data_IF_176144763850
#
_entry.id   IF_176144763850
#
_cell.length_a   1.000
_cell.length_b   1.000
_cell.length_c   1.000
_cell.angle_alpha   90.00
_cell.angle_beta   90.00
_cell.angle_gamma   90.00
#
_symmetry.space_group_name_H-M   'P 1'
#
loop_
_entity.id
_entity.type
_entity.pdbx_description
1 polymer ?
#
# COMPACT_ATOMS: atom_id res chain seq x y z
N UNK A 1 15.26 17.80 -11.51
CA UNK A 1 13.86 18.50 -10.87
C UNK A 1 13.39 18.25 -12.24
N UNK A 2 12.04 18.19 -12.25
CA UNK A 2 11.14 17.99 -13.28
C UNK A 2 10.10 19.29 -12.80
N UNK A 3 9.75 20.32 -13.82
CA UNK A 3 8.61 20.72 -14.05
C UNK A 3 7.44 20.41 -13.66
N UNK A 4 6.52 20.93 -12.79
CA UNK A 4 4.69 20.63 -12.69
C UNK A 4 3.86 22.06 -12.61
N UNK A 5 2.85 21.58 -13.19
CA UNK A 5 2.07 22.98 -12.91
C UNK A 5 1.05 22.31 -12.00
N UNK A 6 0.60 23.30 -11.11
CA UNK A 6 0.02 22.97 -9.97
C UNK A 6 -1.45 23.65 -10.46
N UNK A 7 -2.62 22.91 -10.38
CA UNK A 7 -4.09 23.50 -10.72
C UNK A 7 -4.96 23.23 -9.48
N UNK A 8 -6.15 23.95 -9.21
CA UNK A 8 -6.86 23.97 -8.55
C UNK A 8 -8.02 22.95 -8.32
N UNK A 9 -8.15 23.43 -9.89
CA UNK A 9 -9.39 21.98 -10.11
C UNK A 9 -8.93 21.72 -11.94
N UNK A 10 -9.43 20.41 -11.37
CA UNK A 10 -9.67 19.46 -13.03
C UNK A 10 -10.88 19.40 -13.47
N UNK A 11 -10.49 19.84 -15.05
CA UNK A 11 -11.77 19.92 -16.36
C UNK A 11 -12.22 18.70 -15.99
N UNK A 12 -13.44 18.75 -16.73
CA UNK A 12 -13.87 17.14 -17.19
C UNK A 12 -13.42 17.07 -18.52
N UNK A 13 -13.28 18.76 -19.55
CA UNK A 13 -12.23 18.31 -20.51
C UNK A 13 -10.81 17.86 -20.58
N UNK A 14 -9.99 17.61 -19.76
CA UNK A 14 -8.80 17.45 -19.86
C UNK A 14 -8.96 15.99 -19.72
N UNK A 15 -8.00 15.98 -20.77
CA UNK A 15 -7.31 14.39 -20.43
C UNK A 15 -6.21 13.97 -20.79
N UNK A 16 -5.92 12.95 -19.58
CA UNK A 16 -4.72 12.41 -18.52
C UNK A 16 -4.46 10.88 -19.62
N UNK A 17 -3.28 10.56 -19.81
CA UNK A 17 -2.38 9.12 -20.32
C UNK A 17 -3.05 8.08 -18.82
N UNK A 18 -2.63 8.84 -17.34
CA UNK A 18 -2.87 8.37 -16.20
C UNK A 18 -3.24 9.50 -15.14
N UNK A 19 -3.83 9.51 -14.36
CA UNK A 19 -4.76 10.47 -12.84
C UNK A 19 -3.89 9.50 -12.06
N UNK A 20 -2.85 9.79 -11.30
CA UNK A 20 -2.53 9.57 -9.75
C UNK A 20 -3.47 9.49 -8.38
N UNK A 21 -4.14 9.04 -7.81
CA UNK A 21 -5.24 9.40 -7.02
C UNK A 21 -4.59 8.91 -5.74
N UNK A 22 -4.22 9.81 -5.32
CA UNK A 22 -3.33 8.98 -3.61
C UNK A 22 -3.72 9.74 -2.55
N UNK A 23 -5.19 10.01 -2.34
CA UNK A 23 -5.47 10.57 -1.57
C UNK A 23 -6.02 9.64 -0.39
N UNK A 24 -6.29 10.31 0.93
CA UNK A 24 -6.94 9.28 2.05
C UNK A 24 -7.92 8.60 1.57
N UNK A 25 -8.16 7.34 2.47
CA UNK A 25 -9.02 6.21 2.06
C UNK A 25 -10.63 7.32 2.46
N UNK A 26 -11.12 8.44 3.61
CA UNK A 26 -12.03 8.67 3.69
C UNK A 26 -11.95 9.91 3.01
N UNK A 27 -11.10 10.59 2.29
CA UNK A 27 -11.48 11.54 0.65
C UNK A 27 -12.04 10.45 -0.15
N UNK A 28 -11.62 8.96 -0.29
CA UNK A 28 -11.51 8.57 -1.93
C UNK A 28 -12.52 8.39 -2.85
N UNK A 29 -14.10 8.97 -2.24
CA UNK A 29 -15.61 8.64 -3.29
C UNK A 29 -15.88 9.70 -3.22
N UNK A 30 -15.20 11.02 -2.50
CA UNK A 30 -15.25 12.35 -2.87
C UNK A 30 -14.76 12.82 -4.42
N UNK A 31 -13.47 12.02 -4.56
CA UNK A 31 -11.82 12.67 -5.60
C UNK A 31 -12.54 11.66 -6.33
N UNK A 32 -13.08 10.64 -6.44
CA UNK A 32 -14.01 9.54 -7.47
C UNK A 32 -15.10 10.25 -8.24
N UNK A 33 -15.93 10.49 -7.21
CA UNK A 33 -17.11 11.48 -8.25
C UNK A 33 -16.55 12.59 -8.52
N UNK A 34 -15.61 13.41 -8.46
CA UNK A 34 -15.16 14.46 -8.75
C UNK A 34 -14.45 13.78 -10.45
N UNK A 35 -14.30 12.95 -10.50
CA UNK A 35 -13.65 12.00 -11.75
C UNK A 35 -14.27 11.64 -12.58
N UNK A 36 -15.76 11.48 -12.17
CA UNK A 36 -16.70 10.41 -12.75
C UNK A 36 -17.15 11.20 -14.51
N UNK A 37 -17.05 12.23 -14.55
CA UNK A 37 -17.16 12.92 -16.14
C UNK A 37 -15.69 13.01 -16.56
N UNK A 38 -14.75 13.05 -16.43
CA UNK A 38 -13.46 13.43 -16.56
C UNK A 38 -13.08 11.89 -17.68
N UNK A 39 -12.56 12.57 -18.79
CA UNK A 39 -12.34 12.13 -19.94
C UNK A 39 -11.08 11.14 -19.98
N UNK A 40 -9.94 11.09 -19.36
CA UNK A 40 -8.82 10.42 -18.83
C UNK A 40 -9.24 9.08 -18.13
N UNK A 41 -8.51 7.82 -19.24
CA UNK A 41 -9.17 6.62 -19.39
C UNK A 41 -8.65 5.62 -18.42
N UNK A 42 -7.29 6.22 -17.52
CA UNK A 42 -6.87 5.81 -16.60
C UNK A 42 -6.70 6.37 -15.24
N UNK A 43 -7.41 5.89 -13.80
CA UNK A 43 -6.88 5.97 -12.97
C UNK A 43 -6.30 5.22 -11.70
N UNK A 44 -4.94 5.87 -11.56
CA UNK A 44 -4.07 4.68 -11.18
C UNK A 44 -4.31 5.23 -9.20
N UNK A 45 -5.25 4.41 -8.34
CA UNK A 45 -5.98 4.34 -7.61
C UNK A 45 -4.56 3.90 -6.51
N UNK A 46 -4.11 4.57 -5.82
CA UNK A 46 -2.45 4.26 -4.45
C UNK A 46 -3.23 4.42 -3.17
N UNK A 47 -4.30 4.03 -3.08
CA UNK A 47 -5.20 3.82 -1.98
C UNK A 47 -5.13 2.70 -1.03
N UNK A 48 -5.02 2.49 -0.14
CA UNK A 48 -5.19 1.47 0.91
C UNK A 48 -6.61 1.50 1.38
N UNK A 49 -7.58 0.32 0.94
CA UNK A 49 -9.03 0.31 1.36
C UNK A 49 -9.55 -1.23 1.32
N UNK A 50 -10.63 -1.92 2.26
CA UNK A 50 -10.87 -2.52 2.01
C UNK A 50 -12.06 -3.09 1.21
N UNK A 51 -12.57 -1.98 0.64
CA UNK A 51 -14.01 -2.08 -0.59
C UNK A 51 -13.27 -2.72 -1.85
N UNK A 52 -14.47 -2.90 -2.24
CA UNK A 52 -14.24 -3.43 -3.23
C UNK A 52 -14.38 -2.67 -4.51
N UNK A 53 -13.75 -3.02 -5.16
CA UNK A 53 -13.07 -1.92 -6.85
C UNK A 53 -14.37 -1.87 -7.61
N UNK A 54 -15.12 -2.65 -7.40
CA UNK A 54 -16.54 -2.49 -8.33
C UNK A 54 -17.33 -1.08 -7.89
N UNK A 55 -16.99 -1.21 -6.23
CA UNK A 55 -18.09 -0.01 -5.90
C UNK A 55 -17.24 1.83 -7.29
N UNK A 56 -15.93 1.48 -7.07
CA UNK A 56 -15.63 2.23 -7.37
C UNK A 56 -15.42 2.78 -9.23
N UNK A 57 -15.75 1.33 -9.45
CA UNK A 57 -15.71 1.40 -11.10
C UNK A 57 -17.22 1.98 -11.03
N UNK A 58 -18.43 1.46 -10.34
CA UNK A 58 -19.77 2.00 -10.63
C UNK A 58 -19.65 3.79 -10.27
N UNK A 59 -18.80 4.06 -9.98
CA UNK A 59 -18.76 5.60 -10.12
C UNK A 59 -17.76 6.00 -11.68
N UNK A 60 -16.59 6.08 -11.45
CA UNK A 60 -16.01 6.20 -12.60
C UNK A 60 -15.96 5.88 -13.89
N UNK A 61 -16.78 4.40 -13.83
CA UNK A 61 -16.97 4.02 -15.02
C UNK A 61 -16.18 2.70 -15.25
N UNK A 62 -16.66 1.35 -15.98
CA UNK A 62 -15.69 0.17 -15.72
C UNK A 62 -14.14 0.17 -16.45
N UNK A 63 -13.53 -0.54 -16.30
CA UNK A 63 -12.15 -0.52 -16.71
C UNK A 63 -11.47 0.59 -16.28
N UNK A 64 -11.47 2.01 -15.69
CA UNK A 64 -11.31 3.47 -15.67
C UNK A 64 -10.06 2.74 -14.67
N UNK A 65 -10.09 2.06 -13.42
CA UNK A 65 -9.40 1.75 -12.48
C UNK A 65 -8.33 1.32 -12.34
N UNK A 66 -7.69 1.35 -11.98
CA UNK A 66 -5.86 0.46 -11.85
C UNK A 66 -5.42 0.63 -10.39
N UNK A 67 -6.08 -0.18 -9.20
CA UNK A 67 -5.56 -0.16 -8.28
C UNK A 67 -4.22 -0.52 -8.26
N UNK A 68 -3.48 0.41 -7.50
CA UNK A 68 -2.47 0.41 -6.98
C UNK A 68 -1.47 0.37 -5.38
N UNK A 69 -0.44 0.08 -4.87
CA UNK A 69 -0.12 0.86 -3.46
C UNK A 69 1.30 1.37 -3.59
N UNK A 70 1.78 2.52 -2.97
CA UNK A 70 2.87 2.88 -3.67
C UNK A 70 4.22 1.89 -2.83
N UNK A 71 5.52 2.16 -3.54
CA UNK A 71 6.62 1.74 -2.52
C UNK A 71 7.33 2.41 -2.36
N UNK A 72 6.96 3.64 -1.13
CA UNK A 72 7.78 4.22 -0.93
C UNK A 72 7.13 5.00 0.47
N UNK A 73 8.15 5.10 1.22
CA UNK A 73 7.66 6.15 2.74
C UNK A 73 8.56 7.54 2.39
N UNK A 74 7.91 8.18 3.27
CA UNK A 74 8.87 9.67 3.56
C UNK A 74 7.90 10.77 4.65
N UNK A 75 8.63 11.55 4.81
CA UNK A 75 7.74 13.00 5.19
C UNK A 75 8.02 14.21 5.10
N UNK A 76 7.56 15.49 4.96
CA UNK A 76 8.22 16.46 5.23
C UNK A 76 8.63 17.49 6.13
N UNK A 77 9.66 17.46 6.12
CA UNK A 77 10.56 18.24 7.45
C UNK A 77 9.77 19.21 7.77
N UNK A 78 10.80 19.96 8.53
CA UNK A 78 10.29 20.84 9.36
C UNK A 78 10.44 22.47 8.06
N UNK A 79 11.60 22.32 7.11
CA UNK A 79 11.64 23.44 5.62
C UNK A 79 10.66 23.08 5.13
N UNK A 80 9.88 22.17 4.90
CA UNK A 80 9.10 21.73 3.80
C UNK A 80 9.12 20.89 2.76
N UNK A 81 10.34 20.86 3.15
CA UNK A 81 11.10 19.63 2.15
C UNK A 81 10.83 18.02 2.14
N UNK A 82 10.45 17.50 0.90
CA UNK A 82 9.71 16.06 1.34
C UNK A 82 10.99 15.35 1.09
N UNK A 83 11.50 14.58 2.27
CA UNK A 83 12.16 13.15 2.71
C UNK A 83 11.14 12.15 2.19
N UNK A 84 11.87 11.57 0.91
CA UNK A 84 11.32 10.36 0.83
C UNK A 84 12.11 9.36 0.34
N UNK A 85 12.14 7.73 0.56
CA UNK A 85 12.72 6.92 0.05
C UNK A 85 11.58 5.63 -0.42
N UNK A 86 12.24 5.38 -1.66
CA UNK A 86 11.48 3.96 -1.98
C UNK A 86 11.65 2.55 -1.61
N UNK A 87 11.44 2.02 -1.20
CA UNK A 87 10.97 0.44 -0.64
C UNK A 87 11.84 -0.19 -1.66
N UNK A 88 13.34 -1.10 -0.97
CA UNK A 88 13.87 -2.05 -2.11
C UNK A 88 11.97 -3.02 -2.68
N UNK A 89 12.82 -3.54 -3.50
CA UNK A 89 11.96 -4.42 -4.81
C UNK A 89 11.66 -5.69 -3.65
N UNK A 90 12.39 -5.91 -2.83
CA UNK A 90 12.55 -7.89 -2.25
C UNK A 90 11.14 -7.33 -1.31
N UNK A 91 11.48 -6.11 -0.58
CA UNK A 91 10.36 -5.46 0.39
C UNK A 91 9.08 -5.36 0.35
N UNK A 92 8.66 -4.43 -0.40
CA UNK A 92 7.48 -3.49 -0.83
C UNK A 92 7.72 -2.97 -1.92
N UNK A 93 7.93 -3.27 -3.22
CA UNK A 93 7.51 -2.10 -4.19
C UNK A 93 6.66 -1.36 -4.86
N UNK A 94 6.59 -0.61 -5.79
CA UNK A 94 5.19 -0.46 -6.00
C UNK A 94 4.11 -1.65 -6.64
N UNK A 95 3.21 -1.38 -6.17
CA UNK A 95 2.52 -2.99 -6.33
C UNK A 95 1.10 -2.59 -7.35
N UNK A 96 0.60 -3.27 -8.62
CA UNK A 96 -0.44 -3.11 -8.74
C UNK A 96 -1.21 -4.01 -9.92
N UNK A 97 -2.41 -4.17 -10.04
CA UNK A 97 -2.51 -5.07 -10.94
C UNK A 97 -4.42 -4.16 -12.01
N UNK A 98 -4.45 -5.47 -12.89
CA UNK A 98 -5.90 -5.18 -13.17
C UNK A 98 -6.25 -5.72 -12.41
N UNK A 99 -7.82 -5.40 -12.53
CA UNK A 99 -9.43 -5.37 -11.32
C UNK A 99 -9.47 -7.22 -12.13
N UNK A 100 -9.02 -7.14 -13.80
CA UNK A 100 -9.43 -8.38 -14.20
C UNK A 100 -8.24 -9.69 -14.15
N UNK A 101 -7.55 -9.10 -13.37
CA UNK A 101 -5.94 -10.19 -12.96
C UNK A 101 -5.51 -9.84 -14.48
N UNK A 102 -5.81 -9.91 -15.58
CA UNK A 102 -5.36 -9.92 -16.68
C UNK A 102 -4.29 -8.90 -16.75
N UNK A 103 -3.43 -8.93 -18.31
CA UNK A 103 -2.68 -8.32 -18.70
C UNK A 103 -2.93 -7.57 -19.51
N UNK A 104 -3.04 -5.54 -19.65
CA UNK A 104 -3.51 -4.57 -20.31
C UNK A 104 -2.44 -3.77 -21.01
N UNK A 105 -2.98 -3.38 -21.67
CA UNK A 105 -1.63 -1.96 -22.23
C UNK A 105 -1.55 -1.23 -21.14
N UNK A 106 -2.38 -0.57 -20.66
CA UNK A 106 -2.65 0.26 -19.33
C UNK A 106 -1.25 -0.39 -18.29
N UNK A 107 -1.33 -1.30 -18.15
CA UNK A 107 -0.36 -2.04 -17.05
C UNK A 107 0.87 -2.24 -17.47
N UNK A 108 1.31 -2.18 -19.45
CA UNK A 108 2.12 -2.06 -19.59
C UNK A 108 2.74 -0.33 -19.68
N UNK A 109 2.00 -0.06 -19.97
CA UNK A 109 2.37 1.75 -20.38
C UNK A 109 2.93 2.00 -18.90
N UNK A 110 1.96 1.70 -17.70
CA UNK A 110 2.32 2.38 -16.23
C UNK A 110 3.75 1.58 -15.96
N UNK A 111 3.52 0.41 -16.29
CA UNK A 111 4.92 -0.43 -16.16
C UNK A 111 6.79 0.48 -16.60
N UNK A 112 5.65 1.19 -18.29
CA UNK A 112 7.50 1.72 -18.62
C UNK A 112 7.23 3.24 -17.81
N UNK A 113 6.11 3.65 -17.42
CA UNK A 113 6.35 5.15 -16.49
C UNK A 113 7.63 4.82 -15.39
N UNK A 114 6.91 4.07 -14.52
CA UNK A 114 7.39 3.51 -13.41
C UNK A 114 8.93 2.91 -13.46
N UNK A 115 9.44 2.14 -14.44
CA UNK A 115 11.20 2.12 -14.98
C UNK A 115 11.52 2.94 -15.59
N UNK A 116 10.84 4.12 -16.48
CA UNK A 116 11.82 4.97 -16.88
C UNK A 116 11.60 5.82 -15.31
N UNK A 117 11.24 5.79 -14.63
CA UNK A 117 11.86 6.73 -12.85
C UNK A 117 12.38 6.51 -12.22
N UNK A 118 12.73 5.08 -12.82
CA UNK A 118 13.30 4.18 -11.58
C UNK A 118 12.87 3.83 -10.65
N UNK A 119 11.77 3.56 -10.56
CA UNK A 119 10.48 3.60 -9.60
C UNK A 119 10.46 1.55 -9.26
N UNK A 120 11.07 0.99 -8.71
CA UNK A 120 10.68 -0.26 -8.24
C UNK A 120 9.35 -0.96 -8.39
N UNK A 121 8.94 -1.98 -8.87
CA UNK A 121 7.46 -2.45 -9.13
C UNK A 121 7.44 -4.00 -9.35
N UNK A 122 6.06 -4.43 -9.31
CA UNK A 122 5.56 -5.88 -9.15
C UNK A 122 4.27 -5.61 -9.36
N UNK A 123 3.96 -6.29 -10.70
CA UNK A 123 2.78 -6.88 -10.85
C UNK A 123 1.88 -7.93 -10.15
N UNK A 124 0.84 -8.01 -9.68
CA UNK A 124 0.51 -9.38 -8.58
C UNK A 124 -0.94 -9.80 -9.90
N UNK A 125 -1.62 -10.72 -9.41
CA UNK A 125 -2.75 -11.21 -10.21
C UNK A 125 -3.93 -10.42 -9.15
N UNK A 126 -3.68 -10.47 -8.23
CA UNK A 126 -5.07 -9.70 -7.35
C UNK A 126 -4.50 -8.71 -6.44
N UNK A 127 -4.68 -7.90 -6.51
CA UNK A 127 -4.75 -6.60 -6.20
C UNK A 127 -5.03 -6.50 -4.48
N UNK A 128 -6.66 -6.60 -4.91
CA UNK A 128 -7.54 -6.97 -3.75
C UNK A 128 -7.30 -7.73 -2.65
N UNK A 129 -6.61 -9.12 -2.88
CA UNK A 129 -5.94 -10.15 -1.91
C UNK A 129 -4.66 -9.57 -1.57
N UNK A 130 -3.46 -8.53 -2.73
CA UNK A 130 -2.45 -8.25 -1.69
C UNK A 130 -2.40 -6.96 -0.67
N UNK A 131 -3.93 -5.93 -0.82
CA UNK A 131 -4.20 -5.35 -0.23
C UNK A 131 -4.30 -5.85 1.41
N UNK A 132 -5.58 -6.88 1.42
CA UNK A 132 -6.03 -7.42 2.31
C UNK A 132 -4.87 -7.81 3.05
N UNK A 133 -3.68 -8.66 2.66
CA UNK A 133 -2.80 -9.02 3.13
C UNK A 133 -1.36 -7.61 3.72
N UNK A 134 -1.50 -6.87 2.98
CA UNK A 134 -1.01 -5.69 3.53
C UNK A 134 -1.50 -5.01 4.68
N UNK A 135 -2.58 -4.95 4.84
CA UNK A 135 -3.66 -4.55 5.96
C UNK A 135 -3.63 -5.43 7.33
N UNK A 136 -3.48 -6.42 6.88
CA UNK A 136 -3.70 -7.54 8.31
C UNK A 136 -2.10 -8.03 8.69
N UNK A 137 -0.98 -7.08 7.74
CA UNK A 137 0.46 -6.71 8.24
C UNK A 137 0.49 -5.79 9.17
N UNK A 138 -0.22 -4.77 8.27
CA UNK A 138 0.46 -3.31 8.96
C UNK A 138 -0.21 -2.42 9.99
N UNK A 139 -1.35 -3.45 10.44
CA UNK A 139 -2.26 -2.70 11.29
C UNK A 139 -1.61 -2.95 12.72
N UNK A 140 -1.55 -4.81 12.76
CA UNK A 140 -1.13 -5.23 14.49
C UNK A 140 0.16 -4.36 14.11
N UNK A 141 1.27 -3.94 13.65
CA UNK A 141 2.26 -3.08 13.62
C UNK A 141 2.26 -1.85 13.92
N UNK A 142 1.50 -1.53 13.45
CA UNK A 142 1.19 0.25 14.06
C UNK A 142 0.16 0.08 15.46
N UNK A 143 -0.94 -0.35 15.23
CA UNK A 143 -1.04 -1.38 17.22
C UNK A 143 0.20 -1.10 18.24
N UNK A 144 1.16 -1.87 17.78
CA UNK A 144 2.49 -1.90 18.53
C UNK A 144 3.34 -0.48 18.75
N UNK A 145 2.79 0.34 17.89
CA UNK A 145 3.83 1.63 18.04
C UNK A 145 2.54 2.49 18.70
N UNK A 146 1.79 2.36 19.15
CA UNK A 146 0.41 3.08 19.43
C UNK A 146 0.30 2.51 21.09
N UNK A 147 0.26 1.64 21.18
CA UNK A 147 0.48 1.20 22.69
C UNK A 147 1.90 0.68 23.11
N UNK A 148 2.98 1.40 22.66
CA UNK A 148 4.28 1.47 23.57
C UNK A 148 4.49 2.82 24.23
N UNK A 149 4.70 2.45 25.40
CA UNK A 149 5.21 3.90 26.46
C UNK A 149 5.89 5.06 25.67
N UNK A 150 6.79 4.18 24.72
CA UNK A 150 7.97 4.35 24.14
C UNK A 150 7.89 4.37 22.57
N UNK A 151 6.96 4.69 21.80
CA UNK A 151 7.27 3.85 20.32
C UNK A 151 8.46 3.90 19.37
N UNK A 152 9.65 4.39 19.62
CA UNK A 152 10.78 4.49 19.30
C UNK A 152 11.73 3.09 19.92
N UNK A 153 10.84 3.05 21.03
CA UNK A 153 11.47 1.48 21.80
C UNK A 153 10.56 0.25 21.48
N UNK A 154 9.62 0.62 21.12
CA UNK A 154 8.30 -0.57 20.98
C UNK A 154 8.89 -1.98 20.97
N UNK A 155 9.87 -2.38 19.88
CA UNK A 155 11.00 -3.77 19.52
C UNK A 155 11.39 -4.24 20.97
N UNK A 156 11.50 -3.49 22.21
CA UNK A 156 12.19 -3.12 23.32
C UNK A 156 11.00 -4.35 24.24
N UNK A 157 9.91 -3.77 24.21
CA UNK A 157 8.83 -4.29 24.81
C UNK A 157 8.23 -6.15 24.26
N UNK A 158 9.21 -6.82 25.34
CA UNK A 158 8.57 -8.56 24.68
C UNK A 158 7.58 -8.94 24.56
N UNK A 159 6.24 -7.94 25.65
CA UNK A 159 4.92 -8.42 25.76
C UNK A 159 4.31 -7.80 24.34
N UNK A 160 4.54 -6.28 24.41
CA UNK A 160 3.79 -6.17 22.70
C UNK A 160 4.23 -6.63 21.68
N UNK A 161 5.59 -6.93 21.59
CA UNK A 161 5.43 -7.99 20.23
C UNK A 161 5.60 -9.10 20.25
N UNK A 162 5.11 -9.61 21.29
CA UNK A 162 4.56 -11.38 21.31
C UNK A 162 3.10 -11.02 21.00
N UNK A 163 2.60 -9.61 21.59
CA UNK A 163 1.11 -9.69 21.08
C UNK A 163 0.79 -9.43 19.88
N UNK A 164 1.90 -8.44 18.98
CA UNK A 164 1.60 -8.50 17.56
C UNK A 164 1.78 -9.65 16.89
N UNK A 165 3.42 -10.68 17.02
CA UNK A 165 3.17 -11.67 16.85
C UNK A 165 1.78 -12.70 16.70
N UNK A 166 1.46 -12.82 17.88
CA UNK A 166 -0.19 -13.43 17.33
C UNK A 166 -0.91 -13.08 17.02
N UNK A 167 -1.16 -11.10 17.22
CA UNK A 167 -2.41 -10.68 15.76
C UNK A 167 -1.93 -11.27 14.67
N UNK A 168 -0.63 -10.74 13.83
CA UNK A 168 -0.29 -11.07 12.41
C UNK A 168 -0.42 -12.85 12.10
N UNK A 169 0.08 -13.79 13.00
CA UNK A 169 -0.23 -15.42 12.83
C UNK A 169 -2.07 -15.44 12.63
N UNK A 170 -2.97 -14.40 13.50
CA UNK A 170 -4.27 -15.20 13.34
C UNK A 170 -4.50 -14.44 12.13
N UNK A 171 -4.42 -12.99 11.50
CA UNK A 171 -5.00 -12.63 10.77
C UNK A 171 -4.57 -13.26 9.17
N UNK A 172 -3.65 -13.51 9.49
CA UNK A 172 -3.12 -14.35 8.13
C UNK A 172 -3.93 -16.06 8.16
N UNK A 173 -4.27 -16.45 9.03
CA UNK A 173 -4.81 -17.83 9.26
C UNK A 173 -6.21 -17.26 8.99
N UNK A 174 -7.14 -16.37 9.15
CA UNK A 174 -7.93 -16.01 8.84
C UNK A 174 -8.34 -16.03 7.57
N UNK A 175 -7.25 -14.81 6.88
CA UNK A 175 -7.34 -14.57 5.70
C UNK A 175 -7.30 -15.98 4.59
N UNK A 176 -6.57 -16.54 5.17
CA UNK A 176 -6.00 -18.04 4.32
C UNK A 176 -7.37 -18.43 4.28
N UNK A 177 -8.28 -18.83 5.34
CA UNK A 177 -9.07 -20.03 5.56
C UNK A 177 -10.77 -18.57 4.66
N UNK A 178 -10.46 -17.65 4.49
CA UNK A 178 -11.47 -17.24 3.73
C UNK A 178 -11.15 -17.26 2.61
N UNK A 179 -10.48 -16.95 1.94
CA UNK A 179 -9.89 -16.40 0.74
C UNK A 179 -9.38 -17.73 0.10
N UNK A 180 -9.02 -18.80 0.47
CA UNK A 180 -8.41 -19.62 -0.20
C UNK A 180 -6.67 -19.58 -0.21
N UNK A 181 -6.00 -18.26 -0.57
CA UNK A 181 -5.02 -17.81 -1.02
C UNK A 181 -5.04 -16.91 -0.82
N UNK A 182 -3.18 -16.41 -0.27
CA UNK A 182 -2.51 -15.27 0.21
C UNK A 182 -2.45 -14.61 -1.11
N UNK A 183 -1.72 -13.45 -1.65
CA UNK A 183 -1.28 -13.04 -2.28
C UNK A 183 -0.28 -11.59 -1.43
N UNK A 184 1.26 -11.77 -1.84
CA UNK A 184 2.02 -12.94 -2.08
C UNK A 184 2.05 -14.34 -1.38
N UNK A 185 1.99 -15.13 -2.25
CA UNK A 185 2.74 -16.74 -1.57
C UNK A 185 3.43 -16.19 -0.23
N UNK A 186 3.82 -15.53 -0.18
CA UNK A 186 5.29 -15.49 0.78
C UNK A 186 4.65 -15.35 2.42
N UNK A 187 3.24 -14.74 2.25
CA UNK A 187 2.62 -14.03 3.28
C UNK A 187 2.27 -15.51 3.89
N UNK A 188 2.32 -16.57 3.69
CA UNK A 188 2.17 -17.74 4.03
C UNK A 188 3.20 -17.78 5.46
N UNK A 189 4.25 -17.35 5.60
CA UNK A 189 5.40 -18.04 6.83
C UNK A 189 4.84 -17.19 8.11
N UNK A 190 4.03 -16.54 7.58
CA UNK A 190 3.22 -15.59 9.52
C UNK A 190 2.69 -16.62 10.24
N UNK A 191 1.49 -17.51 8.88
CA UNK A 191 0.93 -18.85 9.80
C UNK A 191 1.81 -20.01 10.48
N UNK A 192 2.69 -20.07 9.61
CA UNK A 192 4.04 -21.21 9.74
C UNK A 192 5.05 -21.33 10.92
N UNK A 193 5.38 -19.85 11.10
CA UNK A 193 6.59 -19.43 11.89
C UNK A 193 6.34 -19.77 13.22
N UNK A 194 6.51 -20.09 13.94
CA UNK A 194 6.90 -20.37 15.77
C UNK A 194 7.03 -18.84 16.15
N UNK A 195 5.88 -18.96 16.86
CA UNK A 195 5.73 -17.63 17.69
C UNK A 195 6.61 -17.26 18.59
N UNK A 196 7.67 -17.56 19.52
CA UNK A 196 9.00 -17.37 19.98
C UNK A 196 9.95 -16.43 18.21
N UNK A 197 10.05 -17.00 17.54
CA UNK A 197 11.04 -16.97 16.42
C UNK A 197 10.37 -15.35 15.47
N UNK A 198 8.50 -15.31 15.90
CA UNK A 198 8.26 -14.01 14.96
C UNK A 198 8.16 -13.48 16.31
N UNK A 199 8.28 -13.16 17.25
CA UNK A 199 8.23 -12.39 18.37
C UNK A 199 9.56 -11.84 18.36
N UNK A 200 10.56 -12.69 18.29
CA UNK A 200 11.96 -12.17 18.29
C UNK A 200 12.56 -11.07 16.68
N UNK A 201 11.90 -11.97 15.53
CA UNK A 201 11.85 -11.58 13.93
C UNK A 201 11.18 -9.86 14.12
N UNK A 202 10.15 -9.64 14.93
CA UNK A 202 9.45 -8.19 15.39
C UNK A 202 10.59 -7.44 16.07
N UNK A 203 10.72 -7.74 17.36
CA UNK A 203 11.59 -7.28 17.94
C UNK A 203 12.66 -6.36 17.32
N UNK A 204 13.70 -7.41 16.54
CA UNK A 204 14.84 -6.85 15.95
C UNK A 204 14.91 -5.95 14.70
N UNK A 205 13.47 -5.90 13.96
CA UNK A 205 13.07 -5.54 12.64
C UNK A 205 12.58 -4.07 13.60
N UNK A 206 11.89 -3.79 14.76
CA UNK A 206 11.32 -2.69 15.16
C UNK A 206 12.69 -1.50 15.38
N UNK A 207 13.55 -2.21 15.85
CA UNK A 207 15.39 -1.93 16.51
C UNK A 207 15.89 -1.48 15.44
N UNK A 208 15.35 -1.38 14.01
CA UNK A 208 16.30 -1.66 12.87
C UNK A 208 15.72 0.11 12.17
N UNK A 209 17.15 0.70 11.36
CA UNK A 209 16.57 1.50 10.60
C UNK A 209 15.89 1.54 9.81
N UNK A 210 15.27 0.33 9.18
CA UNK A 210 14.31 -0.17 8.57
C UNK A 210 13.05 -0.29 9.00
N UNK A 211 12.70 -0.46 10.32
CA UNK A 211 11.46 -0.34 11.09
C UNK A 211 11.17 1.17 11.79
N UNK A 212 12.31 1.84 12.14
CA UNK A 212 12.33 3.23 12.12
C UNK A 212 11.89 4.04 10.96
N UNK A 213 12.61 3.73 9.70
CA UNK A 213 12.47 5.02 8.46
C UNK A 213 11.33 3.85 7.80
N UNK A 214 10.49 3.07 7.86
CA UNK A 214 9.54 2.14 6.76
C UNK A 214 8.76 1.98 7.75
N UNK A 215 8.56 1.82 9.06
CA UNK A 215 7.52 1.24 9.77
C UNK A 215 6.99 2.35 10.81
N UNK A 216 7.50 3.07 11.34
CA UNK A 216 7.54 4.13 12.68
C UNK A 216 6.52 5.19 12.20
N UNK A 217 7.83 6.02 11.27
CA UNK A 217 7.23 7.14 10.16
C UNK A 217 5.77 7.15 9.91
N UNK A 218 5.67 5.96 9.51
CA UNK A 218 4.19 5.69 8.98
C UNK A 218 2.77 5.08 9.77
N UNK A 219 3.27 4.47 11.12
CA UNK A 219 2.57 4.24 12.22
C UNK A 219 1.38 5.68 12.12
#
# INVERSE_FOLDING_TARGET
RAEATILGELSDNDAYDFILLTVRENQLYEALAELKNNKSNTIVTMVNSLDSYKKWEDIVGKGRILPAFPGAGGSINDDGILDAALTPRMIQPTTFAEISGNKSEKTKQFSKILRHAHIPYQKVVDMHMWQLCHLAMVVPIADAYYEADCPERAGKDWKIMKKTAKKLKRNFSFLRKQAGRLSPCKMNIFRFLPLPIMTIMLAVTFESSFGDKFMYQHA
#
